data_IF_024415830283
#
_entry.id   IF_024415830283
#
_cell.length_a   1.000
_cell.length_b   1.000
_cell.length_c   1.000
_cell.angle_alpha   90.00
_cell.angle_beta   90.00
_cell.angle_gamma   90.00
#
_symmetry.space_group_name_H-M   'P 1'
#
loop_
_entity.id
_entity.type
_entity.pdbx_description
1 polymer ?
#
# COMPACT_ATOMS: atom_id res chain seq x y z
N UNK A 1 -51.34 69.27 -9.11
CA UNK A 1 -50.35 68.51 -8.13
C UNK A 1 -50.48 67.35 -8.27
N UNK A 2 -49.92 66.34 -9.05
CA UNK A 2 -50.46 64.70 -8.71
C UNK A 2 -49.44 64.20 -7.93
N UNK A 3 -49.71 63.38 -7.05
CA UNK A 3 -49.83 62.27 -5.54
C UNK A 3 -49.22 61.20 -6.28
N UNK A 4 -47.15 61.34 -6.45
CA UNK A 4 -47.01 60.03 -6.82
C UNK A 4 -47.20 58.85 -5.15
N UNK A 5 -47.50 57.90 -4.96
CA UNK A 5 -48.34 57.01 -4.20
C UNK A 5 -47.30 56.01 -4.64
N UNK A 6 -45.75 55.94 -3.80
CA UNK A 6 -45.14 54.43 -4.22
C UNK A 6 -45.47 53.48 -3.25
N UNK A 7 -46.14 51.94 -3.99
CA UNK A 7 -46.97 51.16 -3.32
C UNK A 7 -45.33 49.98 -2.65
N UNK A 8 -44.54 50.22 -1.43
CA UNK A 8 -43.73 49.69 -0.88
C UNK A 8 -44.38 48.64 -0.99
N UNK A 9 -44.16 47.34 -1.79
CA UNK A 9 -44.94 45.85 -1.61
C UNK A 9 -44.25 44.99 -2.18
N UNK A 10 -42.92 44.89 -2.02
CA UNK A 10 -42.26 43.68 -2.04
C UNK A 10 -40.56 43.37 -1.83
N UNK A 11 -40.67 43.04 -0.61
CA UNK A 11 -39.52 42.78 0.01
C UNK A 11 -39.89 41.54 0.85
N UNK A 12 -40.22 40.90 0.57
CA UNK A 12 -39.75 39.61 1.45
C UNK A 12 -39.95 38.23 0.51
N UNK A 13 -39.10 38.27 0.22
CA UNK A 13 -39.02 36.81 -0.31
C UNK A 13 -37.65 36.62 0.59
N UNK A 14 -38.01 35.88 2.03
CA UNK A 14 -36.80 35.17 2.10
C UNK A 14 -36.31 34.35 1.87
N UNK A 15 -35.51 34.20 1.11
CA UNK A 15 -35.27 32.63 -0.02
C UNK A 15 -34.70 31.81 1.25
N UNK A 16 -35.46 30.37 0.97
CA UNK A 16 -34.77 29.58 1.26
C UNK A 16 -33.59 28.99 0.29
N UNK A 17 -32.84 29.86 0.41
CA UNK A 17 -31.73 29.17 -0.48
C UNK A 17 -30.72 27.79 0.92
N UNK A 18 -31.33 26.84 0.16
CA UNK A 18 -30.88 25.62 1.05
C UNK A 18 -29.43 24.96 0.20
N UNK A 19 -28.26 25.93 0.92
CA UNK A 19 -26.98 25.31 -0.07
C UNK A 19 -27.16 24.25 0.64
N UNK A 20 -27.24 23.53 1.83
CA UNK A 20 -26.86 22.65 2.72
C UNK A 20 -27.76 21.03 1.95
N UNK A 21 -27.18 20.25 2.02
CA UNK A 21 -28.01 18.82 1.74
C UNK A 21 -28.48 18.38 2.97
N UNK A 22 -27.86 18.71 4.30
CA UNK A 22 -28.83 18.28 5.67
C UNK A 22 -28.27 19.67 6.47
N UNK A 23 -29.18 20.06 7.13
CA UNK A 23 -28.85 21.10 8.08
C UNK A 23 -28.03 20.46 9.41
N UNK A 24 -28.24 19.19 9.74
CA UNK A 24 -27.79 18.59 11.31
C UNK A 24 -26.41 18.15 10.90
N UNK A 25 -25.71 18.09 9.99
CA UNK A 25 -24.56 16.85 9.77
C UNK A 25 -23.73 17.70 9.06
N UNK A 26 -21.74 17.33 9.44
CA UNK A 26 -21.32 17.96 8.82
C UNK A 26 -21.01 16.92 7.98
N UNK A 27 -20.52 17.60 6.34
CA UNK A 27 -19.93 16.78 5.20
C UNK A 27 -19.58 17.83 4.66
N UNK A 28 -18.83 16.87 3.46
CA UNK A 28 -17.93 17.67 2.35
C UNK A 28 -18.61 16.72 1.23
N UNK A 29 -18.86 17.53 0.48
CA UNK A 29 -19.74 17.60 -1.08
C UNK A 29 -18.60 17.47 -2.45
N UNK A 30 -18.88 16.19 -3.16
CA UNK A 30 -17.96 16.51 -4.12
C UNK A 30 -18.57 16.19 -5.16
N UNK A 31 -18.35 17.32 -6.60
CA UNK A 31 -19.00 17.17 -8.33
C UNK A 31 -18.16 17.20 -8.94
N UNK A 32 -17.43 15.81 -9.84
CA UNK A 32 -17.01 15.35 -10.61
C UNK A 32 -17.73 16.09 -12.62
N UNK A 33 -17.15 16.43 -13.19
CA UNK A 33 -17.57 16.66 -14.45
C UNK A 33 -17.00 15.66 -15.34
N UNK A 34 -17.48 14.88 -15.99
CA UNK A 34 -16.87 13.69 -16.57
C UNK A 34 -16.89 13.62 -18.08
N UNK A 35 -18.01 14.35 -19.16
CA UNK A 35 -17.90 15.16 -19.91
C UNK A 35 -18.00 16.59 -19.37
N UNK A 36 -16.89 17.14 -20.41
CA UNK A 36 -17.26 19.22 -20.49
C UNK A 36 -17.15 19.34 -21.92
N UNK A 37 -17.85 19.70 -22.63
CA UNK A 37 -17.84 20.49 -23.81
C UNK A 37 -17.40 21.78 -24.58
N UNK A 38 -17.43 22.05 -23.34
CA UNK A 38 -17.71 23.63 -22.89
C UNK A 38 -19.33 24.54 -22.95
N UNK A 39 -20.30 23.68 -23.64
CA UNK A 39 -21.55 23.61 -23.81
C UNK A 39 -22.69 23.27 -23.35
N UNK A 40 -22.05 21.75 -22.51
CA UNK A 40 -23.54 21.06 -22.34
C UNK A 40 -22.89 20.28 -20.93
N UNK A 41 -22.97 20.24 -20.10
CA UNK A 41 -22.54 19.47 -18.43
C UNK A 41 -23.65 18.02 -18.92
N UNK A 42 -23.69 17.08 -19.04
CA UNK A 42 -24.24 15.46 -18.97
C UNK A 42 -24.00 15.00 -18.63
N UNK A 43 -22.92 14.55 -18.12
CA UNK A 43 -22.16 13.55 -17.24
C UNK A 43 -21.58 13.92 -15.95
N UNK A 44 -21.97 13.63 -14.81
CA UNK A 44 -21.76 13.93 -13.40
C UNK A 44 -21.31 12.85 -12.42
N UNK A 45 -20.07 12.52 -11.75
CA UNK A 45 -19.77 11.85 -10.59
C UNK A 45 -20.10 12.82 -8.95
N UNK A 46 -21.00 11.96 -8.37
CA UNK A 46 -21.41 13.38 -7.28
C UNK A 46 -21.37 12.39 -6.01
N UNK A 47 -20.58 12.63 -4.76
CA UNK A 47 -20.22 12.02 -4.00
C UNK A 47 -20.32 13.22 -2.69
N UNK A 48 -21.02 12.57 -1.23
CA UNK A 48 -21.18 13.05 -0.08
C UNK A 48 -20.52 12.41 0.92
N UNK A 49 -19.53 13.34 1.80
CA UNK A 49 -18.76 12.27 2.51
C UNK A 49 -19.02 13.12 3.99
N UNK A 50 -19.78 12.46 4.75
CA UNK A 50 -20.66 12.68 6.41
C UNK A 50 -19.20 12.31 7.54
N UNK A 51 -19.32 13.65 8.31
CA UNK A 51 -18.19 13.26 9.28
C UNK A 51 -19.08 13.59 10.79
N UNK A 52 -18.13 12.63 11.80
CA UNK A 52 -18.57 12.80 13.18
C UNK A 52 -17.93 13.77 13.74
N UNK A 53 -18.91 14.13 15.22
CA UNK A 53 -18.37 15.46 15.89
C UNK A 53 -17.09 15.97 16.07
N UNK A 54 -16.17 14.53 15.84
CA UNK A 54 -14.72 14.61 15.49
C UNK A 54 -14.54 15.07 14.34
N UNK A 55 -14.84 14.94 13.55
CA UNK A 55 -14.23 15.44 12.02
C UNK A 55 -13.90 14.27 11.35
N UNK A 56 -14.19 12.87 11.88
CA UNK A 56 -13.61 11.49 10.97
C UNK A 56 -14.57 10.86 10.00
N UNK A 57 -14.42 10.48 9.06
CA UNK A 57 -15.40 10.31 8.24
C UNK A 57 -16.52 9.24 8.54
N UNK A 58 -17.71 9.55 8.80
CA UNK A 58 -18.67 8.02 8.86
C UNK A 58 -19.26 7.45 7.92
N UNK A 59 -19.74 7.77 6.84
CA UNK A 59 -20.39 7.85 5.64
C UNK A 59 -20.08 7.86 4.11
N UNK A 60 -19.87 7.77 3.59
CA UNK A 60 -19.89 8.08 2.00
C UNK A 60 -20.85 7.52 1.30
N UNK A 61 -21.70 8.73 0.46
CA UNK A 61 -22.69 8.09 -0.31
C UNK A 61 -22.27 8.98 -1.42
N UNK A 62 -22.19 7.90 -2.37
CA UNK A 62 -22.48 7.63 -4.07
C UNK A 62 -23.12 8.31 -4.75
N UNK A 63 -23.88 9.81 -5.10
CA UNK A 63 -25.42 9.81 -5.26
C UNK A 63 -25.86 9.09 -6.95
N UNK A 64 -26.50 8.32 -6.92
CA UNK A 64 -27.36 8.08 -8.34
C UNK A 64 -25.80 6.90 -9.02
N UNK A 65 -24.56 6.32 -8.30
CA UNK A 65 -24.03 5.80 -8.73
C UNK A 65 -24.20 4.19 -9.00
N UNK A 66 -25.08 3.55 -8.78
CA UNK A 66 -25.23 2.08 -9.58
C UNK A 66 -26.07 2.76 -11.18
N UNK A 67 -25.87 1.31 -12.10
CA UNK A 67 -26.63 1.38 -13.12
C UNK A 67 -28.18 1.99 -13.04
N UNK A 68 -29.10 1.73 -12.43
CA UNK A 68 -30.31 2.13 -11.97
C UNK A 68 -30.67 3.52 -11.23
N UNK A 69 -29.23 4.44 -11.40
CA UNK A 69 -29.75 5.54 -10.75
C UNK A 69 -29.67 5.63 -9.31
N UNK A 70 -29.47 4.60 -8.43
CA UNK A 70 -29.17 4.25 -7.04
C UNK A 70 -28.23 4.79 -6.09
N UNK A 71 -28.16 5.23 -5.01
CA UNK A 71 -27.15 5.47 -4.56
C UNK A 71 -26.37 3.93 -3.89
N UNK A 72 -24.89 4.48 -3.65
CA UNK A 72 -23.93 3.76 -3.55
C UNK A 72 -23.46 4.11 -2.01
N UNK A 73 -23.87 3.40 -0.72
CA UNK A 73 -23.29 4.06 0.03
C UNK A 73 -22.07 2.93 1.38
N UNK A 74 -21.08 3.61 1.47
CA UNK A 74 -20.26 3.17 2.78
C UNK A 74 -19.85 3.14 3.68
N UNK A 75 -20.16 2.13 4.67
CA UNK A 75 -20.12 2.83 6.09
C UNK A 75 -19.21 2.56 6.49
N UNK A 76 -18.58 3.19 7.39
CA UNK A 76 -17.35 3.80 8.17
C UNK A 76 -17.29 3.42 9.41
N UNK A 77 -17.00 2.84 10.35
CA UNK A 77 -17.34 2.78 12.13
C UNK A 77 -15.91 2.40 12.31
N UNK A 78 -15.73 3.11 13.76
CA UNK A 78 -14.32 3.40 14.51
C UNK A 78 -14.77 2.38 15.79
N UNK A 79 -13.74 1.99 16.59
CA UNK A 79 -14.04 1.46 17.51
C UNK A 79 -13.96 2.60 18.70
N UNK A 80 -13.58 1.91 20.07
CA UNK A 80 -14.00 3.14 21.43
C UNK A 80 -12.36 3.92 21.40
N UNK A 81 -11.63 3.84 20.59
CA UNK A 81 -10.27 4.75 20.42
C UNK A 81 -10.15 4.90 19.53
N UNK A 82 -10.99 5.40 18.32
CA UNK A 82 -11.32 6.37 17.36
C UNK A 82 -10.18 5.24 15.92
N UNK A 83 -10.08 3.94 16.03
CA UNK A 83 -9.54 3.41 14.88
C UNK A 83 -10.50 2.19 14.27
N UNK A 84 -10.24 2.76 12.83
CA UNK A 84 -11.25 2.07 11.92
C UNK A 84 -10.55 0.61 12.01
N UNK A 85 -11.29 -0.63 12.90
CA UNK A 85 -10.92 -2.05 12.54
C UNK A 85 -11.82 -2.60 11.44
N UNK A 86 -13.34 -2.09 11.29
CA UNK A 86 -13.83 -3.18 9.82
C UNK A 86 -13.31 -1.72 8.46
N UNK A 87 -13.81 -2.69 7.66
CA UNK A 87 -14.13 -1.99 6.00
C UNK A 87 -14.95 -2.64 5.41
N UNK A 88 -15.78 -1.84 5.44
CA UNK A 88 -17.10 -1.96 4.88
C UNK A 88 -17.02 -1.89 2.89
N UNK A 89 -17.20 -3.18 2.21
CA UNK A 89 -18.18 -3.04 1.15
C UNK A 89 -18.77 -1.95 0.83
N UNK A 90 -19.11 -1.02 -0.40
CA UNK A 90 -19.49 -0.41 -0.88
C UNK A 90 -21.26 -0.57 -0.96
N UNK A 91 -22.37 -0.54 -0.23
CA UNK A 91 -23.07 -1.20 -0.44
C UNK A 91 -24.10 -0.55 -1.37
N UNK A 92 -25.05 -0.89 -2.53
CA UNK A 92 -26.25 -0.23 -3.19
C UNK A 92 -27.32 -0.17 -2.68
N UNK A 93 -27.75 1.05 -2.33
CA UNK A 93 -29.52 1.53 -1.41
C UNK A 93 -30.34 1.22 -2.64
N UNK A 94 -31.86 0.70 -2.40
CA UNK A 94 -32.87 0.38 -2.81
C UNK A 94 -33.42 1.59 -3.99
N UNK A 95 -33.33 2.93 -3.51
CA UNK A 95 -33.14 3.81 -4.11
C UNK A 95 -32.24 4.96 -3.66
N UNK A 96 -32.86 6.75 -3.90
CA UNK A 96 -31.72 7.50 -3.71
C UNK A 96 -32.01 8.43 -2.79
N UNK A 97 -31.13 8.89 -1.85
CA UNK A 97 -31.54 10.35 -1.01
C UNK A 97 -30.37 11.53 -2.30
N UNK A 98 -30.50 11.57 -2.58
CA UNK A 98 -30.31 12.61 -3.78
C UNK A 98 -28.64 13.24 -2.68
N UNK A 99 -28.19 12.68 -2.33
CA UNK A 99 -27.29 13.43 -0.85
C UNK A 99 -27.24 13.30 0.37
N UNK A 100 -28.63 12.84 0.57
CA UNK A 100 -29.15 12.72 2.26
C UNK A 100 -28.20 11.14 2.76
N UNK A 101 -28.20 11.73 4.26
CA UNK A 101 -27.33 10.27 4.93
C UNK A 101 -28.33 9.82 5.27
N UNK A 102 -27.77 7.69 4.99
CA UNK A 102 -28.62 6.43 5.48
C UNK A 102 -28.18 6.39 7.20
N UNK A 103 -29.48 6.03 7.70
CA UNK A 103 -29.39 5.83 8.90
C UNK A 103 -28.85 4.26 9.04
N UNK A 104 -29.27 3.43 7.92
CA UNK A 104 -28.61 1.84 8.83
C UNK A 104 -28.63 1.38 7.10
N UNK A 105 -27.60 1.62 6.55
CA UNK A 105 -27.41 1.90 5.00
C UNK A 105 -26.81 -0.24 4.66
N UNK A 106 -26.86 -0.65 5.84
CA UNK A 106 -26.23 -2.15 5.83
C UNK A 106 -27.75 -3.37 5.83
N UNK A 107 -29.04 -2.51 6.34
CA UNK A 107 -30.07 -3.18 5.96
C UNK A 107 -30.54 -3.60 4.46
N UNK A 108 -29.68 -2.85 3.55
CA UNK A 108 -29.87 -3.35 2.15
C UNK A 108 -29.09 -5.13 1.79
N UNK A 109 -28.09 -5.07 2.70
CA UNK A 109 -27.18 -5.88 2.51
C UNK A 109 -27.56 -7.66 1.25
N UNK A 110 -28.54 -7.70 2.47
CA UNK A 110 -29.10 -9.17 1.82
C UNK A 110 -29.91 -9.33 0.09
N UNK A 111 -30.67 -7.55 0.08
CA UNK A 111 -30.69 -7.64 -1.48
C UNK A 111 -30.05 -7.51 -2.41
N UNK A 112 -28.76 -7.25 -2.18
CA UNK A 112 -27.75 -7.18 -3.26
C UNK A 112 -27.03 -8.89 -3.63
N UNK A 113 -26.43 -8.25 -4.48
CA UNK A 113 -25.35 -9.56 -4.64
C UNK A 113 -24.70 -9.96 -3.38
N UNK A 114 -24.54 -9.61 -2.68
CA UNK A 114 -23.73 -9.66 -1.42
C UNK A 114 -24.84 -10.86 -0.52
N UNK A 115 -25.78 -10.91 -0.51
CA UNK A 115 -26.45 -11.95 0.25
C UNK A 115 -26.31 -12.13 1.47
N UNK A 116 -25.51 -13.33 1.98
CA UNK A 116 -24.93 -13.43 3.22
C UNK A 116 -24.02 -13.38 3.58
N UNK A 117 -23.12 -12.97 2.75
CA UNK A 117 -21.14 -12.96 3.00
C UNK A 117 -21.21 -11.79 3.65
N UNK A 118 -20.39 -11.82 4.63
CA UNK A 118 -19.97 -10.75 5.33
C UNK A 118 -19.08 -9.99 4.31
N UNK A 119 -19.58 -8.71 4.45
CA UNK A 119 -19.04 -7.64 3.50
C UNK A 119 -17.78 -6.55 4.13
N UNK A 120 -17.15 -7.16 4.71
CA UNK A 120 -16.38 -6.36 5.72
C UNK A 120 -14.77 -7.06 5.87
N UNK A 121 -13.34 -6.00 5.49
CA UNK A 121 -12.39 -6.68 6.20
C UNK A 121 -12.44 -6.47 7.38
N UNK A 122 -11.46 -7.35 8.21
CA UNK A 122 -11.60 -7.11 9.93
C UNK A 122 -10.32 -6.96 10.36
N UNK A 123 -10.19 -5.68 11.08
CA UNK A 123 -8.71 -6.12 11.67
C UNK A 123 -9.03 -6.38 13.06
N UNK A 124 -7.70 -7.17 13.65
CA UNK A 124 -7.36 -6.98 15.32
C UNK A 124 -6.23 -6.34 15.49
N UNK A 125 -6.18 -5.62 16.51
CA UNK A 125 -5.49 -4.77 16.26
C UNK A 125 -4.64 -5.62 18.23
N UNK A 126 -3.25 -5.12 18.29
CA UNK A 126 -2.52 -5.03 19.69
C UNK A 126 -3.24 -4.43 20.71
N UNK A 127 -3.54 -4.29 21.97
CA UNK A 127 -3.34 -3.25 22.95
C UNK A 127 -2.38 -2.55 23.15
N UNK A 128 -1.93 -2.04 22.35
CA UNK A 128 -1.08 -1.00 22.75
C UNK A 128 -0.73 0.28 22.11
N UNK A 129 -0.16 1.57 22.48
CA UNK A 129 -0.38 2.76 21.71
C UNK A 129 0.04 3.03 20.26
N UNK A 130 0.79 1.56 19.88
CA UNK A 130 1.68 1.27 18.24
C UNK A 130 0.35 0.77 17.42
N UNK A 131 -0.52 0.41 17.92
CA UNK A 131 -1.76 -0.03 16.60
C UNK A 131 -1.24 -1.01 15.56
N UNK A 132 -0.34 -1.80 16.09
CA UNK A 132 -0.06 -3.01 15.34
C UNK A 132 -1.10 -3.85 15.04
N UNK A 133 -0.70 -4.30 13.68
CA UNK A 133 -2.14 -5.46 13.55
C UNK A 133 -1.55 -6.93 13.60
N UNK A 134 -2.89 -7.64 14.33
CA UNK A 134 -2.29 -8.85 14.99
C UNK A 134 -2.66 -10.04 14.21
N UNK A 135 -3.91 -9.46 13.46
CA UNK A 135 -4.74 -10.43 12.58
C UNK A 135 -5.15 -9.63 11.76
N UNK A 136 -5.75 -10.39 10.51
CA UNK A 136 -6.54 -9.17 9.44
C UNK A 136 -7.69 -10.66 8.96
N UNK A 137 -8.58 -10.38 8.41
CA UNK A 137 -9.73 -11.94 7.75
C UNK A 137 -10.10 -10.62 6.98
N UNK A 138 -10.41 -11.67 5.73
CA UNK A 138 -10.67 -10.92 4.47
C UNK A 138 -12.02 -10.85 4.69
N UNK A 139 -12.77 -10.00 3.30
CA UNK A 139 -14.24 -9.99 2.92
C UNK A 139 -14.71 -11.54 2.55
N UNK A 140 -15.86 -11.48 2.92
CA UNK A 140 -16.55 -13.12 2.45
C UNK A 140 -16.06 -14.24 3.78
N UNK A 141 -17.01 -14.95 3.93
CA UNK A 141 -18.03 -16.02 4.65
C UNK A 141 -16.55 -17.30 4.95
N UNK A 142 -15.69 -17.37 3.73
CA UNK A 142 -15.17 -18.47 3.16
C UNK A 142 -13.50 -17.79 4.09
N UNK A 143 -13.34 -16.72 4.45
CA UNK A 143 -12.32 -16.06 5.13
C UNK A 143 -12.32 -15.93 6.78
N UNK A 144 -13.78 -16.27 7.29
CA UNK A 144 -13.87 -15.84 8.61
C UNK A 144 -12.70 -16.67 9.49
N UNK A 145 -12.36 -17.71 9.21
CA UNK A 145 -11.70 -19.01 10.08
C UNK A 145 -10.75 -18.60 9.79
N UNK A 146 -10.04 -17.65 8.70
CA UNK A 146 -8.38 -18.29 7.91
C UNK A 146 -8.00 -16.59 8.00
N UNK A 147 -7.96 -16.34 8.99
CA UNK A 147 -6.84 -15.08 9.36
C UNK A 147 -5.63 -14.86 8.56
N UNK A 148 -5.21 -13.81 7.89
CA UNK A 148 -3.90 -13.56 7.94
C UNK A 148 -3.14 -13.21 9.13
N UNK A 149 -2.28 -14.03 9.69
CA UNK A 149 -1.80 -13.25 11.06
C UNK A 149 -0.48 -13.11 11.01
N UNK A 150 -0.41 -11.95 12.03
CA UNK A 150 1.49 -11.03 12.25
C UNK A 150 1.61 -11.00 13.43
N UNK A 151 3.08 -11.56 12.98
CA UNK A 151 3.95 -11.53 14.98
C UNK A 151 5.01 -10.26 14.34
N UNK A 152 5.24 -9.97 15.43
CA UNK A 152 6.12 -8.77 15.84
C UNK A 152 7.57 -9.32 16.67
N UNK A 153 8.75 -9.62 16.60
CA UNK A 153 9.70 -9.89 17.00
C UNK A 153 10.94 -9.27 16.76
N UNK A 154 12.27 -10.02 17.56
CA UNK A 154 13.54 -9.92 17.13
C UNK A 154 14.01 -11.12 16.83
N UNK A 155 15.22 -10.82 16.33
CA UNK A 155 15.95 -12.02 15.79
C UNK A 155 16.60 -12.98 17.05
N UNK A 156 16.58 -13.75 16.95
CA UNK A 156 17.20 -15.16 17.80
C UNK A 156 18.89 -14.76 17.20
N UNK A 157 19.55 -15.07 18.36
CA UNK A 157 21.02 -15.26 18.43
C UNK A 157 21.37 -16.42 17.37
N UNK A 158 22.45 -16.23 16.43
CA UNK A 158 22.30 -17.31 15.15
C UNK A 158 21.26 -17.39 14.21
N UNK A 159 20.51 -16.58 14.21
CA UNK A 159 19.25 -16.61 13.92
C UNK A 159 19.61 -16.52 11.90
N UNK A 160 20.01 -15.61 11.94
CA UNK A 160 20.50 -14.65 10.35
C UNK A 160 21.94 -14.43 10.60
N UNK A 161 22.39 -15.27 8.95
CA UNK A 161 23.94 -14.74 8.84
C UNK A 161 23.80 -13.26 8.28
N UNK A 162 25.34 -12.87 8.92
CA UNK A 162 25.97 -11.43 9.00
C UNK A 162 26.44 -11.37 6.89
N UNK A 163 26.51 -10.90 6.21
CA UNK A 163 26.93 -10.75 5.12
C UNK A 163 27.20 -9.41 5.43
N UNK A 164 28.62 -9.47 5.02
CA UNK A 164 29.44 -7.75 5.20
C UNK A 164 30.09 -7.79 3.33
N UNK A 165 30.28 -6.89 2.79
CA UNK A 165 30.69 -5.73 2.10
C UNK A 165 31.12 -4.90 2.24
N UNK A 166 32.49 -4.17 1.27
CA UNK A 166 32.96 -3.25 1.60
C UNK A 166 32.70 -2.11 0.06
N UNK A 167 32.50 -1.06 0.03
CA UNK A 167 32.85 -0.46 -0.88
C UNK A 167 33.78 0.01 -1.80
N UNK A 168 34.54 -0.12 -2.72
CA UNK A 168 35.75 0.11 -3.43
C UNK A 168 35.64 1.61 -3.73
N UNK A 169 35.82 2.90 -3.14
CA UNK A 169 35.21 4.11 -3.25
C UNK A 169 36.40 4.57 -4.79
N UNK A 170 37.35 3.71 -5.32
CA UNK A 170 37.68 4.37 -6.48
C UNK A 170 36.73 3.36 -7.39
N UNK A 171 36.24 2.54 -7.60
CA UNK A 171 35.67 1.65 -8.39
C UNK A 171 34.19 1.54 -8.42
N UNK A 172 33.68 1.95 -7.39
CA UNK A 172 32.15 2.08 -7.13
C UNK A 172 31.90 0.59 -6.92
N UNK A 173 32.69 -0.31 -6.53
CA UNK A 173 32.44 -1.81 -6.84
C UNK A 173 32.21 -2.43 -5.57
N UNK A 174 30.89 -2.83 -5.08
CA UNK A 174 31.34 -4.10 -3.53
C UNK A 174 32.22 -4.92 -3.37
N UNK A 175 32.49 -5.32 -2.48
CA UNK A 175 33.66 -6.93 -2.32
C UNK A 175 32.43 -7.75 -2.77
N UNK A 176 33.30 -9.18 -2.87
CA UNK A 176 32.37 -9.87 -2.44
C UNK A 176 31.45 -10.20 -1.06
N UNK A 177 30.62 -10.77 -1.28
CA UNK A 177 29.86 -11.13 -0.04
C UNK A 177 30.44 -12.18 1.07
N UNK A 178 30.88 -11.92 2.37
CA UNK A 178 31.16 -12.72 3.06
C UNK A 178 30.50 -12.99 4.25
N UNK A 179 30.07 -14.15 4.87
CA UNK A 179 29.45 -14.19 6.04
C UNK A 179 30.16 -14.88 6.95
N UNK A 180 31.68 -14.48 7.84
CA UNK A 180 32.16 -14.75 8.47
C UNK A 180 31.17 -15.03 10.31
N UNK A 181 29.91 -14.48 10.00
CA UNK A 181 29.29 -14.14 11.76
C UNK A 181 28.04 -14.33 11.39
N UNK A 182 27.05 -14.65 12.43
CA UNK A 182 25.84 -14.08 12.68
C UNK A 182 25.48 -13.41 13.22
N UNK A 183 24.08 -12.45 12.88
CA UNK A 183 23.23 -11.28 13.72
C UNK A 183 23.45 -11.89 14.77
N UNK A 184 23.84 -11.20 16.02
CA UNK A 184 23.61 -11.54 17.56
C UNK A 184 22.28 -11.47 17.65
N UNK A 185 21.42 -11.66 18.86
CA UNK A 185 19.99 -11.55 19.72
C UNK A 185 19.73 -10.16 19.76
N UNK A 186 18.56 -9.78 19.28
CA UNK A 186 17.52 -8.51 19.21
C UNK A 186 18.11 -7.20 18.02
N UNK A 187 19.17 -7.58 17.63
CA UNK A 187 19.45 -6.83 16.62
C UNK A 187 18.97 -6.28 15.31
N UNK A 188 17.77 -7.37 15.17
CA UNK A 188 16.99 -6.90 13.43
C UNK A 188 15.30 -7.23 14.19
N UNK A 189 14.86 -6.66 13.70
CA UNK A 189 13.41 -6.49 13.87
C UNK A 189 12.98 -7.67 12.83
N UNK A 190 12.34 -8.75 13.38
CA UNK A 190 11.54 -9.83 13.12
C UNK A 190 10.22 -10.11 12.92
N UNK A 191 9.57 -9.43 11.49
CA UNK A 191 8.38 -9.51 11.65
C UNK A 191 7.71 -10.71 10.03
N UNK A 192 6.80 -11.41 10.65
CA UNK A 192 5.92 -12.91 10.44
C UNK A 192 4.66 -12.64 9.83
N UNK A 193 4.63 -13.07 8.92
CA UNK A 193 3.24 -13.13 7.92
C UNK A 193 2.65 -14.19 7.98
N UNK A 194 1.70 -15.12 8.47
CA UNK A 194 1.31 -16.26 8.09
C UNK A 194 -0.14 -15.87 7.42
N UNK A 195 0.16 -16.77 6.20
CA UNK A 195 -1.38 -16.11 5.15
C UNK A 195 -2.78 -17.01 5.24
N UNK A 196 -3.58 -17.20 4.73
CA UNK A 196 -4.30 -17.53 5.16
C UNK A 196 -4.60 -19.09 4.72
N UNK A 197 -3.28 -19.55 3.84
CA UNK A 197 -3.52 -21.01 4.34
C UNK A 197 -3.09 -21.59 4.76
N UNK A 198 -1.44 -21.01 5.78
CA UNK A 198 -0.88 -21.38 6.96
C UNK A 198 0.52 -21.18 6.34
N UNK A 199 0.96 -20.90 5.25
CA UNK A 199 1.97 -20.56 4.56
C UNK A 199 3.03 -19.36 5.58
N UNK A 200 4.62 -19.09 6.04
CA UNK A 200 4.66 -18.09 7.34
C UNK A 200 5.94 -17.74 6.23
N UNK A 201 5.73 -16.24 5.95
CA UNK A 201 6.88 -15.59 5.86
C UNK A 201 7.80 -14.42 6.74
N UNK A 202 9.01 -14.66 6.66
CA UNK A 202 9.51 -13.76 7.73
C UNK A 202 10.46 -12.64 7.22
N UNK A 203 10.29 -11.86 7.39
CA UNK A 203 11.06 -10.48 7.33
C UNK A 203 11.88 -10.19 7.95
N UNK A 204 13.44 -10.11 8.08
CA UNK A 204 14.04 -9.41 9.03
C UNK A 204 14.46 -8.23 8.28
N UNK A 205 14.55 -7.35 9.57
CA UNK A 205 14.92 -5.78 9.50
C UNK A 205 15.55 -5.00 9.98
N UNK A 206 16.74 -4.48 9.58
CA UNK A 206 17.50 -3.36 10.64
C UNK A 206 17.21 -2.26 10.94
N UNK A 207 17.99 -1.46 11.76
CA UNK A 207 17.23 -0.28 12.63
C UNK A 207 16.80 0.51 11.28
N UNK A 208 17.08 0.28 10.49
CA UNK A 208 17.54 1.73 9.48
C UNK A 208 15.74 1.52 8.78
N UNK A 209 15.45 0.51 8.40
CA UNK A 209 14.32 -0.22 7.81
C UNK A 209 14.47 -0.88 6.68
N UNK A 210 15.86 -1.08 6.24
CA UNK A 210 16.44 -2.37 5.18
C UNK A 210 15.97 -3.54 5.52
N UNK A 211 16.07 -4.24 4.73
CA UNK A 211 15.06 -5.57 4.76
C UNK A 211 16.50 -6.55 4.45
N UNK A 212 16.94 -7.19 5.86
CA UNK A 212 18.24 -8.17 5.56
C UNK A 212 17.93 -9.37 4.97
N UNK A 213 16.96 -9.92 5.43
CA UNK A 213 16.60 -11.41 5.08
C UNK A 213 15.09 -11.43 4.37
N UNK A 214 14.47 -12.04 4.08
CA UNK A 214 12.90 -12.59 3.65
C UNK A 214 12.97 -14.25 3.72
N UNK A 215 12.41 -15.17 4.99
CA UNK A 215 12.74 -16.31 5.30
C UNK A 215 10.99 -16.91 4.23
N UNK A 216 11.00 -17.61 3.20
CA UNK A 216 9.94 -18.58 3.62
C UNK A 216 9.83 -19.83 3.90
N UNK A 217 8.75 -20.11 4.62
CA UNK A 217 9.09 -21.38 5.36
C UNK A 217 8.49 -22.20 3.98
N UNK A 218 9.38 -23.41 4.27
CA UNK A 218 8.90 -24.66 3.48
C UNK A 218 7.66 -25.81 4.48
N UNK A 219 8.23 -25.93 5.48
CA UNK A 219 8.03 -26.87 6.70
C UNK A 219 7.73 -26.14 7.89
N UNK A 220 7.65 -26.83 9.23
CA UNK A 220 7.81 -26.01 10.28
C UNK A 220 9.62 -26.02 10.69
N UNK A 221 10.31 -26.44 9.87
CA UNK A 221 12.16 -26.41 10.26
C UNK A 221 12.54 -26.58 8.98
N UNK A 222 11.95 -26.45 7.87
CA UNK A 222 12.96 -25.95 6.38
C UNK A 222 12.42 -24.35 5.87
N UNK A 223 13.44 -23.81 5.52
CA UNK A 223 13.16 -22.81 4.68
C UNK A 223 14.02 -22.46 3.67
N UNK A 224 13.20 -21.47 3.00
CA UNK A 224 14.51 -20.51 1.78
C UNK A 224 14.21 -19.06 2.35
N UNK A 225 15.83 -18.88 2.08
CA UNK A 225 15.91 -17.61 2.22
C UNK A 225 16.85 -16.50 1.20
N UNK A 226 15.83 -15.25 0.96
CA UNK A 226 16.61 -14.44 0.31
C UNK A 226 17.58 -13.24 1.02
N UNK A 227 18.65 -13.53 0.74
CA UNK A 227 19.50 -11.85 1.62
C UNK A 227 19.98 -10.99 0.69
N UNK A 228 19.23 -9.65 1.24
CA UNK A 228 19.67 -7.99 0.67
C UNK A 228 20.59 -7.42 1.51
N UNK A 229 21.83 -7.28 0.97
CA UNK A 229 22.99 -6.61 1.12
C UNK A 229 23.17 -5.38 0.65
N UNK A 230 23.78 -4.89 1.44
CA UNK A 230 23.58 -2.81 1.72
C UNK A 230 25.22 -2.92 1.88
N UNK A 231 25.91 -1.68 1.02
CA UNK A 231 27.12 -1.18 1.37
C UNK A 231 27.29 -0.16 2.51
N UNK A 232 28.04 0.69 2.92
CA UNK A 232 28.10 1.70 3.18
C UNK A 232 27.35 2.94 3.40
N UNK A 233 27.18 2.63 2.08
CA UNK A 233 26.21 4.25 1.41
C UNK A 233 24.99 3.92 1.72
N UNK A 234 24.13 2.70 2.64
CA UNK A 234 22.93 2.37 2.50
C UNK A 234 22.55 1.61 1.03
N UNK A 235 23.07 1.45 0.09
CA UNK A 235 22.64 1.50 -1.53
C UNK A 235 22.40 -0.46 -1.06
N UNK A 236 21.72 -1.09 -1.94
CA UNK A 236 21.73 -2.38 -1.83
C UNK A 236 22.46 -2.98 -3.18
N UNK A 237 23.49 -3.16 -2.96
CA UNK A 237 24.61 -3.98 -3.53
C UNK A 237 23.90 -5.16 -3.96
N UNK A 238 23.44 -6.46 -3.37
CA UNK A 238 23.70 -7.77 -3.61
C UNK A 238 22.11 -8.12 -3.68
N UNK A 239 21.62 -8.95 -3.99
CA UNK A 239 20.37 -9.98 -3.89
C UNK A 239 20.51 -11.42 -4.19
N UNK A 240 21.03 -12.12 -2.89
CA UNK A 240 21.48 -13.31 -2.71
C UNK A 240 20.06 -14.64 -2.69
N UNK A 241 19.56 -15.05 -3.88
CA UNK A 241 18.49 -15.87 -3.71
C UNK A 241 18.37 -17.16 -3.27
N UNK A 242 17.07 -17.72 -2.72
CA UNK A 242 17.95 -19.46 -2.26
C UNK A 242 18.31 -20.18 -2.51
N UNK A 243 19.34 -20.60 -4.20
CA UNK A 243 19.28 -21.61 -4.34
C UNK A 243 21.70 -21.28 -4.10
N UNK A 244 21.60 -20.07 -3.77
CA UNK A 244 23.09 -18.99 -3.68
C UNK A 244 23.07 -19.28 -1.73
N UNK A 245 22.22 -19.10 -1.15
CA UNK A 245 22.01 -18.49 0.16
C UNK A 245 22.76 -19.91 0.92
N UNK A 246 22.54 -21.08 0.21
CA UNK A 246 23.47 -22.10 0.64
C UNK A 246 24.44 -22.24 0.40
N UNK A 247 25.05 -21.92 0.01
CA UNK A 247 26.45 -21.79 -0.55
C UNK A 247 27.26 -21.17 0.03
N UNK A 248 28.09 -22.60 0.51
CA UNK A 248 29.16 -21.95 1.99
C UNK A 248 30.38 -20.60 2.03
N UNK A 249 30.16 -20.89 0.47
CA UNK A 249 31.50 -19.49 0.08
C UNK A 249 30.94 -19.23 -1.61
N UNK A 250 30.19 -18.30 -1.30
CA UNK A 250 30.23 -17.73 -2.66
C UNK A 250 31.13 -16.74 -3.28
N UNK A 251 31.26 -17.69 -4.34
CA UNK A 251 32.42 -17.12 -5.22
C UNK A 251 31.91 -16.15 -6.65
N UNK A 252 32.96 -15.93 -7.56
CA UNK A 252 32.59 -14.80 -8.62
C UNK A 252 31.74 -15.34 -9.44
N UNK A 253 31.75 -16.80 -9.31
CA UNK A 253 30.84 -17.71 -10.39
C UNK A 253 29.66 -17.90 -10.05
N UNK A 254 29.38 -18.15 -8.36
CA UNK A 254 27.91 -18.16 -8.02
C UNK A 254 27.55 -17.18 -7.86
N UNK A 255 27.93 -15.96 -7.49
CA UNK A 255 27.25 -14.50 -7.63
C UNK A 255 26.85 -14.19 -8.98
N UNK A 256 27.77 -14.32 -9.92
CA UNK A 256 28.24 -14.10 -11.45
C UNK A 256 26.18 -15.13 -12.08
N UNK A 257 25.79 -16.09 -11.75
CA UNK A 257 25.20 -16.89 -12.06
C UNK A 257 23.81 -16.89 -11.55
N UNK A 258 23.94 -16.84 -9.88
CA UNK A 258 22.90 -16.74 -9.19
C UNK A 258 22.06 -15.77 -8.65
N UNK A 259 23.07 -14.94 -8.59
CA UNK A 259 22.88 -13.18 -7.54
C UNK A 259 22.56 -12.07 -8.82
N UNK A 260 22.03 -11.53 -7.78
CA UNK A 260 21.61 -10.11 -8.61
C UNK A 260 22.75 -8.98 -7.97
N UNK A 261 23.43 -8.17 -9.02
CA UNK A 261 24.06 -7.40 -8.52
C UNK A 261 24.04 -5.83 -8.57
N UNK A 262 24.05 -5.08 -8.38
CA UNK A 262 23.86 -3.34 -8.10
C UNK A 262 25.14 -2.55 -8.09
N UNK A 263 25.35 -1.49 -9.03
CA UNK A 263 26.83 -1.09 -9.29
C UNK A 263 26.08 0.82 -8.93
N UNK A 264 26.22 1.39 -8.28
CA UNK A 264 26.27 2.81 -8.22
C UNK A 264 27.28 3.84 -8.81
N UNK A 265 26.77 4.98 -9.15
CA UNK A 265 27.82 6.20 -9.14
C UNK A 265 27.71 6.86 -7.83
N UNK A 266 28.46 7.56 -7.77
CA UNK A 266 28.91 9.06 -6.69
C UNK A 266 27.31 9.65 -6.33
N UNK A 267 26.46 9.60 -7.02
CA UNK A 267 25.25 10.29 -6.94
C UNK A 267 24.26 9.77 -6.60
N UNK A 268 24.69 8.21 -6.18
CA UNK A 268 23.95 7.41 -5.29
C UNK A 268 22.42 6.86 -6.82
N UNK A 269 22.62 6.66 -8.26
CA UNK A 269 22.68 6.44 -9.03
C UNK A 269 22.51 5.40 -9.60
N UNK A 270 21.17 3.92 -10.11
CA UNK A 270 22.19 2.94 -10.80
C UNK A 270 22.78 2.93 -12.09
N UNK A 271 24.11 2.23 -12.20
CA UNK A 271 24.65 2.50 -13.46
C UNK A 271 25.38 1.30 -14.06
N UNK A 272 25.18 0.49 -13.16
CA UNK A 272 25.21 -1.24 -13.66
C UNK A 272 24.38 -1.81 -12.95
N UNK A 273 24.19 -3.10 -13.69
CA UNK A 273 23.14 -4.31 -13.11
C UNK A 273 23.63 -5.69 -13.79
N UNK A 274 23.47 -6.45 -12.68
CA UNK A 274 23.99 -7.72 -13.52
C UNK A 274 22.65 -8.80 -12.91
N UNK A 275 21.68 -9.38 -13.52
CA UNK A 275 20.73 -10.44 -12.52
C UNK A 275 21.10 -11.72 -13.24
N UNK A 276 20.92 -13.05 -12.52
CA UNK A 276 21.04 -14.45 -13.00
C UNK A 276 21.10 -14.48 -14.09
N UNK A 277 22.00 -15.35 -14.65
CA UNK A 277 21.88 -15.88 -16.26
C UNK A 277 21.67 -14.94 -16.95
N UNK A 278 22.16 -13.67 -17.01
CA UNK A 278 22.31 -12.29 -18.27
C UNK A 278 23.67 -11.80 -17.84
N UNK A 279 24.35 -10.93 -18.79
CA UNK A 279 25.26 -10.35 -18.88
C UNK A 279 24.77 -8.91 -18.22
N UNK A 280 25.94 -7.83 -17.85
CA UNK A 280 25.73 -6.98 -17.43
C UNK A 280 24.64 -5.96 -18.06
N UNK A 281 24.19 -4.99 -17.74
CA UNK A 281 23.27 -4.02 -18.18
C UNK A 281 24.39 -2.73 -17.77
N UNK A 282 24.28 -1.56 -18.61
CA UNK A 282 25.15 -0.09 -18.04
C UNK A 282 23.90 0.71 -18.43
N UNK A 283 23.83 1.84 -17.46
CA UNK A 283 22.74 2.59 -17.92
C UNK A 283 23.74 3.85 -17.69
N UNK A 284 23.66 5.33 -18.36
CA UNK A 284 24.19 6.26 -18.48
C UNK A 284 22.97 7.67 -18.97
N UNK A 285 23.59 8.34 -17.88
CA UNK A 285 22.00 9.38 -17.11
C UNK A 285 23.38 10.52 -17.61
N UNK A 286 22.15 11.81 -18.21
CA UNK A 286 22.85 12.61 -18.48
C UNK A 286 23.41 13.86 -16.81
N UNK A 287 23.62 15.13 -17.02
CA UNK A 287 23.65 16.08 -16.10
C UNK A 287 22.27 16.73 -15.24
N UNK A 288 21.10 16.13 -16.26
CA UNK A 288 20.39 16.39 -15.72
C UNK A 288 19.05 15.46 -14.93
N UNK A 289 19.89 14.52 -14.79
CA UNK A 289 19.78 13.11 -14.08
C UNK A 289 18.21 12.41 -14.92
N UNK A 290 18.76 12.35 -16.35
CA UNK A 290 17.52 11.61 -17.50
C UNK A 290 18.88 10.33 -17.73
N UNK A 291 18.17 9.28 -18.44
CA UNK A 291 18.73 8.29 -18.69
C UNK A 291 18.92 8.78 -19.97
N UNK A 292 19.95 8.57 -20.85
CA UNK A 292 19.99 8.91 -22.39
C UNK A 292 20.39 8.10 -22.84
N UNK A 293 20.79 6.86 -22.17
CA UNK A 293 21.03 5.33 -23.03
C UNK A 293 21.25 4.19 -21.72
N UNK A 294 21.19 2.99 -22.66
CA UNK A 294 20.92 2.04 -21.74
C UNK A 294 21.37 0.92 -22.75
N UNK A 295 22.62 -0.03 -22.35
CA UNK A 295 23.10 -1.27 -23.21
C UNK A 295 23.33 -2.33 -22.68
N UNK A 296 22.39 -3.85 -23.17
CA UNK A 296 22.78 -4.79 -22.36
C UNK A 296 24.00 -5.94 -23.20
N UNK A 297 24.15 -6.84 -22.60
CA UNK A 297 24.86 -7.77 -23.07
C UNK A 297 25.16 -7.73 -24.59
N UNK A 298 23.81 -8.23 -25.46
CA UNK A 298 23.82 -8.52 -26.41
C UNK A 298 24.05 -6.97 -27.55
N UNK A 299 23.10 -5.84 -27.44
CA UNK A 299 24.12 -4.57 -27.97
C UNK A 299 25.12 -4.75 -27.83
N UNK A 300 26.17 -4.93 -26.51
CA UNK A 300 27.80 -4.49 -26.56
C UNK A 300 28.44 -5.63 -27.84
N UNK A 301 28.27 -6.85 -28.15
CA UNK A 301 28.40 -7.62 -28.85
C UNK A 301 28.48 -6.73 -30.46
N UNK A 302 27.07 -6.38 -30.79
CA UNK A 302 26.96 -5.99 -32.03
C UNK A 302 27.67 -4.84 -32.61
N UNK A 303 28.48 -3.94 -31.30
CA UNK A 303 28.96 -2.66 -31.06
C UNK A 303 30.38 -2.91 -31.48
N UNK A 304 30.86 -3.35 -32.99
CA UNK A 304 32.02 -3.22 -33.41
C UNK A 304 32.71 -2.40 -34.76
#
# INVERSE_FOLDING_TARGET
MKKIIIPISALFITGWVQAQLNTTENYVYSKTYLDYNGTTLIKTAESVQYFDGLGRPKQIVNIKASPLSKDIVTKITYDQFGRQTLDYLPVPQTGTQNGGIYTDPLANVTSTPYGTEKIYAEKQLENSPLDRILSQKQVGNAWNDKPVQFGYDANADGEVKKYITTLDQVTFKSSLPTSATYYGANQLFKNTVTDEDGNKTIEFKNTKGQVILVRKMLTATESTDTYYLYNDYDQLVYVIPPLASVISTLDQAALDNLCYQYIYDGRNRLVEKKLPGKGWEYMVDDKADRLVATQDANLRLTST
#
